data_IF_929879872114
#
_entry.id   IF_929879872114
#
_cell.length_a   1.000
_cell.length_b   1.000
_cell.length_c   1.000
_cell.angle_alpha   90.00
_cell.angle_beta   90.00
_cell.angle_gamma   90.00
#
_symmetry.space_group_name_H-M   'P 1'
#
loop_
_entity.id
_entity.type
_entity.pdbx_description
1 polymer ?
#
# COMPACT_ATOMS: atom_id res chain seq x y z
N UNK A 1 0.45 18.78 -3.81
CA UNK A 1 0.75 18.30 -2.40
C UNK A 1 2.23 17.52 -2.16
N UNK A 2 3.33 17.48 -1.84
CA UNK A 2 4.41 16.54 -1.71
C UNK A 2 3.39 15.38 -0.40
N UNK A 3 3.01 14.33 -0.52
CA UNK A 3 2.44 13.37 0.07
C UNK A 3 3.18 13.20 1.82
N UNK A 4 4.03 13.61 2.35
CA UNK A 4 4.62 14.03 2.84
C UNK A 4 4.27 15.21 3.84
N UNK A 5 3.44 15.68 3.57
CA UNK A 5 2.29 16.69 4.03
C UNK A 5 0.98 16.39 4.86
N UNK A 6 0.71 15.21 4.65
CA UNK A 6 -0.45 14.52 5.24
C UNK A 6 -0.31 13.98 6.70
N UNK A 7 -0.73 14.19 7.12
CA UNK A 7 -0.40 13.26 8.75
C UNK A 7 -0.47 12.11 8.84
N UNK A 8 0.94 11.56 9.07
CA UNK A 8 1.23 10.00 9.17
C UNK A 8 -0.12 9.81 10.90
N UNK A 9 -0.85 8.38 10.23
CA UNK A 9 -1.78 8.72 11.57
C UNK A 9 -0.65 8.20 12.88
N UNK A 10 -1.91 8.60 14.22
CA UNK A 10 -1.21 8.67 15.56
C UNK A 10 -0.05 7.38 15.47
N UNK A 11 -0.52 6.21 15.06
CA UNK A 11 -0.20 4.87 15.12
C UNK A 11 0.68 4.32 14.14
N UNK A 12 1.45 4.90 13.45
CA UNK A 12 2.03 4.92 11.90
C UNK A 12 3.87 5.67 11.98
N UNK A 13 3.95 6.11 13.64
CA UNK A 13 5.32 6.84 13.84
C UNK A 13 5.87 8.09 13.17
N UNK A 14 6.85 8.10 12.88
CA UNK A 14 7.82 8.73 11.89
C UNK A 14 7.51 8.07 10.25
N UNK A 15 6.75 7.53 10.51
CA UNK A 15 6.84 6.89 8.78
C UNK A 15 6.73 8.08 7.77
N UNK A 16 7.54 7.67 6.60
CA UNK A 16 7.44 8.47 5.57
C UNK A 16 7.34 7.77 4.18
N UNK A 17 6.60 7.73 3.58
CA UNK A 17 6.49 7.22 1.53
C UNK A 17 8.29 6.55 1.18
N UNK A 18 8.98 7.49 1.83
CA UNK A 18 10.66 7.37 1.19
C UNK A 18 10.68 6.48 2.00
N UNK A 19 10.13 5.75 2.94
CA UNK A 19 10.64 4.46 3.89
C UNK A 19 10.15 3.16 3.72
N UNK A 20 8.81 3.22 2.65
CA UNK A 20 8.25 2.36 2.07
C UNK A 20 9.32 1.04 1.43
N UNK A 21 8.92 -0.18 1.65
CA UNK A 21 9.53 -1.43 0.92
C UNK A 21 9.52 -0.94 -0.81
N UNK A 22 10.32 -1.26 -1.08
CA UNK A 22 10.25 -0.69 -2.90
C UNK A 22 10.59 -2.04 -3.91
N UNK A 23 9.50 -2.08 -4.79
CA UNK A 23 9.83 -3.56 -6.04
C UNK A 23 9.86 -2.73 -7.22
N UNK A 24 11.13 -2.83 -8.08
CA UNK A 24 10.99 -2.79 -9.08
C UNK A 24 10.26 -2.53 -10.28
N UNK A 25 9.55 -1.96 -10.93
CA UNK A 25 8.48 -2.12 -11.97
C UNK A 25 9.04 -1.70 -13.16
N UNK A 26 8.83 -2.01 -14.17
CA UNK A 26 9.15 -1.65 -15.76
C UNK A 26 7.93 -0.56 -15.55
N UNK A 27 8.66 0.72 -16.81
CA UNK A 27 7.48 1.81 -16.88
C UNK A 27 8.79 3.40 -16.81
N UNK A 28 7.81 3.97 -17.71
CA UNK A 28 8.52 5.00 -17.34
C UNK A 28 7.89 6.14 -16.69
N UNK A 29 6.80 5.69 -16.48
CA UNK A 29 5.71 6.47 -15.39
C UNK A 29 4.52 5.45 -14.88
N UNK A 30 3.59 5.96 -13.92
CA UNK A 30 2.62 4.97 -13.47
C UNK A 30 1.72 4.25 -13.88
N UNK A 31 1.64 4.24 -15.39
CA UNK A 31 0.69 4.12 -16.19
C UNK A 31 1.19 3.12 -17.31
N UNK A 32 2.69 3.19 -17.61
CA UNK A 32 3.03 2.20 -18.51
C UNK A 32 3.51 1.21 -17.93
N UNK A 33 4.01 -0.17 -18.71
CA UNK A 33 4.80 -1.29 -18.53
C UNK A 33 3.86 -1.91 -17.14
N UNK A 34 4.69 -2.75 -17.08
CA UNK A 34 4.51 -3.50 -15.32
C UNK A 34 3.74 -2.74 -14.14
N UNK A 35 4.40 -1.24 -14.19
CA UNK A 35 4.32 -0.34 -12.83
C UNK A 35 2.54 0.00 -13.33
N UNK A 36 2.48 0.32 -14.54
CA UNK A 36 0.93 0.72 -14.89
C UNK A 36 -0.22 -0.53 -14.32
N UNK A 37 0.17 -2.05 -14.50
CA UNK A 37 -0.17 -3.03 -14.52
C UNK A 37 -0.61 -3.51 -12.86
N UNK A 38 0.36 -3.33 -12.29
CA UNK A 38 0.44 -3.72 -10.88
C UNK A 38 -0.80 -2.71 -10.10
N UNK A 39 -0.66 -0.88 -10.61
CA UNK A 39 -1.54 -0.25 -9.84
C UNK A 39 -3.11 -0.66 -10.48
N UNK A 40 -2.78 -0.97 -11.47
CA UNK A 40 -4.40 -1.29 -11.92
C UNK A 40 -4.94 -2.44 -11.35
N UNK A 41 -4.64 -3.64 -11.32
CA UNK A 41 -4.65 -4.56 -10.75
C UNK A 41 -5.16 -4.18 -9.12
N UNK A 42 -4.03 -3.89 -8.23
CA UNK A 42 -4.29 -3.12 -6.96
C UNK A 42 -5.55 -2.50 -7.18
N UNK A 43 -5.95 -0.97 -7.83
CA UNK A 43 -7.15 -0.18 -7.58
C UNK A 43 -8.24 -1.55 -8.01
N UNK A 44 -8.50 -2.57 -8.98
CA UNK A 44 -9.67 -3.49 -9.50
C UNK A 44 -9.75 -3.99 -8.08
N UNK A 45 -9.05 -4.69 -7.26
CA UNK A 45 -8.97 -4.82 -5.55
C UNK A 45 -9.72 -4.37 -4.81
N UNK A 46 -8.85 -3.31 -4.63
CA UNK A 46 -9.86 -2.29 -3.86
C UNK A 46 -11.25 -1.86 -4.06
N UNK A 47 -11.52 -1.86 -5.19
CA UNK A 47 -12.95 -1.36 -5.89
C UNK A 47 -14.09 -2.67 -5.39
N UNK A 48 -13.31 -4.06 -5.73
CA UNK A 48 -13.64 -5.72 -5.44
C UNK A 48 -14.16 -5.56 -3.97
N UNK A 49 -13.68 -5.20 -3.18
CA UNK A 49 -13.44 -5.50 -1.96
C UNK A 49 -14.46 -4.51 -1.22
N UNK A 50 -15.10 -3.77 -2.18
CA UNK A 50 -15.61 -2.48 -1.41
C UNK A 50 -14.79 -1.83 -0.26
N UNK A 51 -13.50 -1.73 -0.61
CA UNK A 51 -12.61 -1.04 0.63
C UNK A 51 -13.32 0.64 0.26
N UNK A 52 -13.47 1.08 1.59
CA UNK A 52 -13.53 2.73 1.79
C UNK A 52 -12.17 3.57 1.48
N UNK A 53 -12.41 4.52 2.42
CA UNK A 53 -11.38 5.03 2.44
C UNK A 53 -10.15 4.51 3.04
N UNK A 54 -9.81 3.43 3.43
CA UNK A 54 -9.54 2.73 4.70
C UNK A 54 -9.54 0.94 4.78
N UNK A 55 -8.40 0.47 5.11
CA UNK A 55 -8.69 -1.27 5.33
C UNK A 55 -7.58 -1.67 6.05
N UNK A 56 -8.08 -2.68 6.77
CA UNK A 56 -7.16 -3.44 7.22
C UNK A 56 -5.28 -3.62 6.81
N UNK A 57 -3.91 -3.20 7.64
CA UNK A 57 -3.06 -3.40 7.05
C UNK A 57 -2.69 -4.85 6.10
N UNK A 58 -3.73 -5.97 6.82
CA UNK A 58 -3.40 -7.34 6.58
C UNK A 58 -4.11 -7.81 5.49
N UNK A 59 -5.37 -7.17 5.02
CA UNK A 59 -5.69 -7.09 3.95
C UNK A 59 -4.77 -6.69 2.41
N UNK A 60 -4.47 -5.04 2.98
CA UNK A 60 -3.49 -4.49 2.05
C UNK A 60 -2.30 -5.38 1.81
N UNK A 61 -1.72 -5.92 2.69
CA UNK A 61 -0.76 -6.81 2.81
C UNK A 61 -0.95 -7.84 1.29
N UNK A 62 -1.94 -8.88 1.77
CA UNK A 62 -2.41 -10.20 1.05
C UNK A 62 -2.39 -9.95 0.01
N UNK A 63 -3.52 -8.45 -0.33
CA UNK A 63 -3.95 -8.61 -1.53
C UNK A 63 -2.67 -8.14 -2.71
N UNK A 64 -1.48 -7.41 -2.36
CA UNK A 64 -0.23 -6.91 -3.09
C UNK A 64 0.75 -8.11 -2.95
N UNK A 65 0.79 -8.93 -2.66
CA UNK A 65 1.71 -10.08 -2.05
C UNK A 65 0.71 -10.73 -3.33
N UNK A 66 -0.55 -10.92 -3.35
CA UNK A 66 -0.67 -12.09 -4.27
C UNK A 66 -1.08 -12.07 -5.36
N UNK A 67 -0.99 -10.29 -6.35
CA UNK A 67 -0.37 -9.96 -7.27
C UNK A 67 0.97 -10.18 -7.55
N UNK A 68 2.22 -9.22 -6.84
CA UNK A 68 3.56 -9.46 -7.07
C UNK A 68 3.77 -11.04 -7.12
N UNK A 69 2.75 -12.16 -6.61
CA UNK A 69 3.84 -13.18 -6.54
C UNK A 69 3.23 -13.56 -7.50
N UNK A 70 2.04 -13.30 -8.39
CA UNK A 70 1.29 -13.98 -9.71
C UNK A 70 1.83 -13.31 -10.54
N UNK A 71 2.50 -12.16 -10.73
CA UNK A 71 3.18 -11.30 -11.93
C UNK A 71 4.60 -11.89 -11.94
N UNK A 72 5.27 -11.70 -10.67
CA UNK A 72 6.40 -12.34 -10.76
C UNK A 72 7.46 -13.27 -10.12
N UNK A 73 6.28 -14.28 -10.44
CA UNK A 73 6.59 -15.98 -9.09
C UNK A 73 7.41 -15.98 -8.13
N UNK A 74 7.18 -14.72 -7.30
CA UNK A 74 7.98 -14.57 -5.67
C UNK A 74 6.95 -15.58 -5.12
N UNK A 75 8.23 -15.97 -3.72
CA UNK A 75 7.41 -16.38 -2.56
C UNK A 75 6.67 -15.65 -2.10
N UNK A 76 5.27 -16.02 -1.96
CA UNK A 76 4.39 -15.63 -1.04
C UNK A 76 4.93 -15.25 0.83
N UNK A 77 5.60 -15.99 1.23
CA UNK A 77 5.86 -16.31 2.55
C UNK A 77 7.27 -15.13 3.12
N UNK A 78 7.49 -15.08 1.67
CA UNK A 78 9.16 -14.24 1.91
C UNK A 78 8.64 -12.38 1.32
N UNK A 79 7.43 -12.66 0.70
CA UNK A 79 6.92 -10.95 0.48
C UNK A 79 6.36 -10.72 1.59
N UNK A 80 5.53 -11.44 2.49
CA UNK A 80 4.89 -11.54 3.65
C UNK A 80 5.65 -10.83 4.62
N UNK A 81 6.98 -11.66 4.85
CA UNK A 81 8.01 -11.55 5.72
C UNK A 81 8.67 -10.30 5.54
N UNK A 82 8.87 -9.57 4.70
CA UNK A 82 9.32 -8.03 4.12
C UNK A 82 8.79 -7.08 4.90
N UNK A 83 7.61 -7.11 4.32
CA UNK A 83 6.33 -6.33 4.61
C UNK A 83 6.23 -6.13 5.74
N UNK A 84 5.87 -6.97 6.75
CA UNK A 84 5.47 -7.64 7.97
C UNK A 84 6.93 -7.10 8.96
N UNK A 85 8.22 -6.86 8.50
CA UNK A 85 8.73 -6.84 9.00
C UNK A 85 9.87 -4.88 8.95
N UNK A 86 9.31 -4.64 7.57
CA UNK A 86 9.43 -3.03 7.50
C UNK A 86 7.82 -2.01 8.36
N UNK A 87 7.01 -2.61 8.17
CA UNK A 87 6.13 -2.03 8.72
C UNK A 87 5.45 -2.47 10.27
N UNK A 88 6.44 -3.24 10.68
CA UNK A 88 6.05 -3.65 11.72
C UNK A 88 6.93 -2.83 12.62
N UNK A 89 8.43 -2.72 12.25
CA UNK A 89 9.26 -1.47 12.59
C UNK A 89 8.89 -0.12 12.21
N UNK A 90 7.80 0.15 11.67
CA UNK A 90 6.71 1.48 11.77
C UNK A 90 5.36 1.41 12.72
N UNK A 91 4.75 0.41 13.03
CA UNK A 91 3.48 0.76 13.63
C UNK A 91 4.12 0.58 14.84
N UNK A 92 3.31 1.48 15.82
CA UNK A 92 3.74 1.78 16.96
C UNK A 92 2.45 1.60 18.26
N UNK A 93 1.20 1.08 17.70
CA UNK A 93 0.17 0.81 18.31
C UNK A 93 -0.35 -0.71 18.53
N UNK A 94 1.05 -1.40 18.44
CA UNK A 94 0.63 -2.89 19.32
C UNK A 94 0.61 -3.67 17.73
N UNK A 95 -0.43 -4.41 17.99
CA UNK A 95 -0.64 -5.97 16.77
C UNK A 95 -1.08 -5.32 15.61
N UNK A 96 -0.01 -5.23 14.60
CA UNK A 96 0.02 -4.63 12.94
C UNK A 96 -1.00 -5.26 11.92
N UNK A 97 -1.22 -6.81 12.22
CA UNK A 97 -2.55 -7.36 11.65
C UNK A 97 -3.29 -6.46 11.77
N UNK A 98 -3.97 -5.90 12.69
CA UNK A 98 -5.17 -4.82 13.30
C UNK A 98 -5.15 -3.55 12.68
N UNK A 99 -3.81 -2.99 11.72
CA UNK A 99 -3.66 -1.46 11.70
C UNK A 99 -4.64 -1.47 10.37
N UNK A 100 -4.44 -0.03 10.89
CA UNK A 100 -5.36 1.08 9.50
C UNK A 100 -4.33 1.18 8.50
N UNK A 101 -4.56 1.37 7.37
CA UNK A 101 -4.11 1.89 6.66
C UNK A 101 -4.69 2.64 5.17
N UNK A 102 -4.61 3.55 4.98
CA UNK A 102 -5.77 4.33 3.50
C UNK A 102 -5.33 2.83 2.30
N UNK A 103 -6.63 2.68 1.95
CA UNK A 103 -6.87 2.09 0.70
C UNK A 103 -6.49 2.47 -0.88
N UNK A 104 -6.34 3.77 -0.66
CA UNK A 104 -6.08 4.26 -1.92
C UNK A 104 -4.60 5.23 -2.46
N UNK A 105 -3.90 4.77 -1.08
CA UNK A 105 -2.46 5.48 -1.17
C UNK A 105 -2.20 5.43 -2.58
N UNK A 106 -2.12 4.08 -3.42
CA UNK A 106 -1.80 4.57 -4.81
C UNK A 106 -2.09 4.91 -6.02
N UNK A 107 -3.56 5.81 -5.26
CA UNK A 107 -4.12 6.36 -6.45
C UNK A 107 -4.14 7.38 -6.62
N UNK A 108 -3.30 8.27 -7.88
CA UNK A 108 -3.18 10.02 -7.81
C UNK A 108 -4.14 10.55 -7.66
N UNK A 109 -4.10 11.42 -6.60
CA UNK A 109 -5.35 11.73 -6.07
C UNK A 109 -5.81 12.79 -6.88
N UNK A 110 -6.84 12.26 -6.98
CA UNK A 110 -8.39 13.91 -6.93
C UNK A 110 -9.41 13.61 -6.33
N UNK A 111 -9.52 14.03 -5.44
CA UNK A 111 -9.85 14.31 -4.07
C UNK A 111 -10.14 15.36 -3.55
N UNK A 112 -10.98 16.17 -3.78
CA UNK A 112 -10.49 17.67 -3.42
C UNK A 112 -10.95 17.62 -1.99
N UNK A 113 -10.51 18.36 -1.20
CA UNK A 113 -11.04 18.40 0.11
C UNK A 113 -12.06 19.37 0.75
N UNK A 114 -12.91 18.49 0.72
CA UNK A 114 -14.11 18.89 1.29
C UNK A 114 -14.94 17.44 2.38
N UNK A 115 -14.85 18.28 3.57
CA UNK A 115 -15.99 17.63 4.97
C UNK A 115 -15.82 16.70 5.68
N UNK A 116 -15.73 17.58 6.71
CA UNK A 116 -15.89 16.53 8.05
C UNK A 116 -15.19 15.51 9.02
#
# INVERSE_FOLDING_TARGET
MPRSKNPTRECWGKYTEGKAPTICLEGKDNHTGSHGALHMATGNLIEAGHFGKEMSYKEARNMVVDEVALMYGCDKSCLKAQLDKAYGDAYTCGDLDSAIVNADAGNGGNKNNEDI
#
